data_IF_753395659681
#
_entry.id   IF_753395659681
#
_cell.length_a   1.000
_cell.length_b   1.000
_cell.length_c   1.000
_cell.angle_alpha   90.00
_cell.angle_beta   90.00
_cell.angle_gamma   90.00
#
_symmetry.space_group_name_H-M   'P 1'
#
loop_
_entity.id
_entity.type
_entity.pdbx_description
1 polymer ?
#
# COMPACT_ATOMS: atom_id res chain seq x y z
N UNK A 1 -20.70 -4.40 -1.43
CA UNK A 1 -19.27 -5.20 -0.16
C UNK A 1 -17.79 -4.88 -1.20
N UNK A 2 -16.60 -4.48 -0.28
CA UNK A 2 -15.67 -4.15 -0.69
C UNK A 2 -14.63 -4.92 0.03
N UNK A 3 -13.58 -5.25 -0.52
CA UNK A 3 -12.54 -6.31 0.12
C UNK A 3 -11.23 -5.12 0.20
N UNK A 4 -10.60 -5.13 1.17
CA UNK A 4 -9.12 -4.53 1.96
C UNK A 4 -7.86 -5.78 1.53
N UNK A 5 -7.08 -5.13 1.16
CA UNK A 5 -5.49 -6.20 1.10
C UNK A 5 -4.44 -4.95 1.08
N UNK A 6 -3.23 -5.13 2.12
CA UNK A 6 -2.12 -4.48 2.35
C UNK A 6 -1.30 -5.19 1.08
N UNK A 7 -0.53 -3.92 0.88
CA UNK A 7 0.05 -3.94 -0.45
C UNK A 7 2.06 -3.42 -0.08
N UNK A 8 3.03 -3.97 0.15
CA UNK A 8 4.37 -3.14 1.01
C UNK A 8 4.76 -3.35 -0.79
N UNK A 9 6.14 -2.09 -1.02
CA UNK A 9 7.13 -1.96 -1.80
C UNK A 9 8.28 -1.62 -1.34
N UNK A 10 9.12 -1.85 -2.19
CA UNK A 10 10.52 -1.26 -2.02
C UNK A 10 10.83 0.10 -2.49
N UNK A 11 11.78 0.46 -3.00
CA UNK A 11 12.04 1.74 -3.58
C UNK A 11 12.04 1.09 -5.09
N UNK A 12 12.43 0.14 -5.22
CA UNK A 12 13.03 -0.25 -7.09
C UNK A 12 11.77 -0.81 -7.42
N UNK A 13 10.58 -0.35 -7.17
CA UNK A 13 8.94 -0.69 -7.57
C UNK A 13 8.75 -2.21 -7.72
N UNK A 14 9.34 -2.58 -6.57
CA UNK A 14 8.85 -3.95 -6.02
C UNK A 14 7.61 -4.39 -5.20
N UNK A 15 6.85 -5.22 -5.65
CA UNK A 15 6.09 -5.76 -4.39
C UNK A 15 6.90 -6.54 -3.67
N UNK A 16 7.00 -6.10 -2.22
CA UNK A 16 7.32 -7.05 -1.54
C UNK A 16 6.57 -8.02 -0.24
N UNK A 17 5.40 -7.48 -0.43
CA UNK A 17 5.05 -8.14 1.08
C UNK A 17 2.65 -7.97 0.49
N UNK A 18 2.13 -8.99 0.57
CA UNK A 18 0.39 -8.79 0.30
C UNK A 18 -0.04 -9.96 1.31
N UNK A 19 -0.87 -8.51 2.18
CA UNK A 19 -1.69 -9.38 3.48
C UNK A 19 -2.40 -10.56 2.59
N UNK A 20 -3.26 -11.13 3.33
CA UNK A 20 -4.50 -11.85 3.28
C UNK A 20 -5.69 -10.37 2.89
N UNK A 21 -6.47 -11.11 2.70
CA UNK A 21 -7.96 -9.90 2.63
C UNK A 21 -8.78 -9.87 3.90
N UNK A 22 -9.09 -8.79 4.32
CA UNK A 22 -9.52 -7.71 5.06
C UNK A 22 -11.51 -7.12 4.65
N UNK A 23 -12.52 -7.62 4.88
CA UNK A 23 -13.38 -6.74 4.95
C UNK A 23 -13.26 -5.26 4.96
N UNK A 24 -14.02 -4.48 3.76
CA UNK A 24 -13.73 -3.38 3.37
C UNK A 24 -13.71 -2.00 4.87
N UNK A 25 -14.84 -2.56 5.43
CA UNK A 25 -15.27 -1.72 6.75
C UNK A 25 -13.46 -1.66 7.80
N UNK A 26 -12.95 -2.80 7.88
CA UNK A 26 -11.79 -2.77 8.97
C UNK A 26 -10.88 -1.20 8.27
N UNK A 27 -10.60 -0.95 9.66
CA UNK A 27 -9.78 0.43 8.99
C UNK A 27 -8.43 0.14 9.05
N UNK A 28 -8.09 1.12 7.83
CA UNK A 28 -6.22 0.70 7.36
C UNK A 28 -5.57 0.45 7.95
N UNK A 29 -5.31 0.84 9.64
CA UNK A 29 -4.14 0.86 10.64
C UNK A 29 -4.46 -0.34 11.41
N UNK A 30 -5.44 -0.94 11.46
CA UNK A 30 -5.77 -2.30 11.85
C UNK A 30 -5.57 -3.06 10.63
N UNK A 31 -5.36 -3.09 9.30
CA UNK A 31 -5.60 -3.91 8.12
C UNK A 31 -3.54 -4.06 8.51
N UNK A 32 -3.03 -2.87 8.19
CA UNK A 32 -1.76 -2.76 8.65
C UNK A 32 -1.03 -3.83 9.97
N UNK A 33 -1.93 -3.29 11.38
CA UNK A 33 -1.17 -4.27 12.42
C UNK A 33 -1.29 -5.83 12.10
N UNK A 34 -2.36 -5.99 11.79
CA UNK A 34 -3.05 -7.50 11.54
C UNK A 34 -2.52 -8.12 10.09
N UNK A 35 -1.77 -7.59 9.20
CA UNK A 35 -0.77 -8.13 8.11
C UNK A 35 0.18 -8.93 8.00
N UNK A 36 0.64 -9.13 9.24
CA UNK A 36 2.07 -9.70 9.39
C UNK A 36 3.20 -8.43 8.34
N UNK A 37 3.26 -7.46 8.04
CA UNK A 37 3.81 -6.88 7.51
C UNK A 37 5.16 -6.42 8.53
N UNK A 38 4.81 -6.15 9.55
CA UNK A 38 5.53 -5.60 11.02
C UNK A 38 6.04 -6.20 11.49
N UNK A 39 6.03 -7.78 11.12
CA UNK A 39 7.02 -8.74 11.63
C UNK A 39 7.47 -9.00 11.20
N UNK A 40 8.15 -8.59 10.14
CA UNK A 40 8.80 -8.96 8.51
C UNK A 40 9.72 -7.91 8.24
N UNK A 41 9.27 -6.77 9.25
CA UNK A 41 10.38 -5.66 8.60
C UNK A 41 11.53 -5.61 10.26
N UNK A 42 12.50 -5.19 9.61
CA UNK A 42 13.77 -4.97 10.63
C UNK A 42 13.35 -3.70 11.10
N UNK A 43 13.38 -3.36 12.25
CA UNK A 43 12.94 -2.06 13.24
C UNK A 43 13.77 -0.38 12.53
N UNK A 44 15.10 -1.01 11.63
CA UNK A 44 15.69 0.09 11.37
C UNK A 44 15.33 0.63 10.09
N UNK A 45 14.40 -0.22 9.16
CA UNK A 45 13.99 0.31 7.78
C UNK A 45 12.56 0.71 7.88
N UNK A 46 12.67 2.44 7.64
CA UNK A 46 11.69 3.04 7.95
C UNK A 46 10.26 2.99 6.58
N UNK A 47 9.52 2.53 7.15
CA UNK A 47 7.55 2.28 6.84
C UNK A 47 7.33 3.50 6.33
N UNK A 48 6.74 4.07 4.94
CA UNK A 48 6.46 5.31 4.71
C UNK A 48 4.93 4.43 3.95
N UNK A 49 4.01 5.77 4.67
CA UNK A 49 2.93 5.40 5.38
C UNK A 49 1.63 6.60 4.40
N UNK A 50 0.15 6.63 4.00
CA UNK A 50 -0.69 7.18 3.83
C UNK A 50 -0.81 7.78 5.24
N UNK A 51 -1.45 9.05 5.24
CA UNK A 51 -2.18 9.57 6.48
C UNK A 51 -3.40 8.67 7.11
N UNK A 52 -3.88 7.53 6.94
CA UNK A 52 -4.71 6.45 7.34
C UNK A 52 -3.73 5.52 8.16
N UNK A 53 -2.68 5.57 8.21
CA UNK A 53 -1.97 4.86 9.31
C UNK A 53 -1.31 5.78 10.24
N UNK A 54 -1.39 7.23 10.46
CA UNK A 54 -0.92 8.05 11.62
C UNK A 54 -1.85 7.69 12.52
N UNK A 55 -0.59 7.72 13.95
CA UNK A 55 0.03 7.45 15.15
C UNK A 55 0.25 5.61 15.00
N UNK A 56 0.41 5.25 13.94
CA UNK A 56 1.48 4.20 14.04
C UNK A 56 2.66 4.62 14.41
N UNK A 57 3.68 4.00 15.45
CA UNK A 57 5.49 4.31 15.39
C UNK A 57 5.94 4.08 14.29
N UNK A 58 6.17 2.63 14.00
CA UNK A 58 7.05 2.88 13.06
C UNK A 58 6.73 3.04 11.40
N UNK A 59 5.16 3.75 10.91
CA UNK A 59 4.97 4.50 10.17
C UNK A 59 5.10 5.98 9.69
N UNK A 60 6.20 6.34 9.17
CA UNK A 60 6.60 7.94 8.82
C UNK A 60 5.05 8.38 7.60
N UNK A 61 4.18 9.35 8.13
CA UNK A 61 2.85 9.93 7.21
C UNK A 61 3.35 10.98 7.47
N UNK A 62 2.84 11.79 6.24
CA UNK A 62 2.91 12.83 5.87
C UNK A 62 2.38 13.48 6.72
N UNK A 63 2.88 14.55 7.62
CA UNK A 63 2.79 16.00 8.98
C UNK A 63 1.13 16.45 8.62
N UNK A 64 -0.07 16.58 9.33
CA UNK A 64 -0.87 17.11 8.82
C UNK A 64 -1.20 17.84 9.52
N UNK A 65 -2.11 19.45 8.78
CA UNK A 65 -2.53 21.16 9.02
C UNK A 65 -2.92 20.58 10.11
N UNK A 66 -2.36 21.76 10.39
CA UNK A 66 -2.85 21.96 12.44
C UNK A 66 -3.96 22.48 12.35
N UNK A 67 -5.07 22.48 13.03
CA UNK A 67 -6.34 23.40 13.50
C UNK A 67 -6.15 24.59 13.17
N UNK A 68 -6.52 25.39 12.61
CA UNK A 68 -6.40 26.84 12.36
C UNK A 68 -5.28 27.83 11.84
N UNK A 69 -4.20 26.40 11.11
CA UNK A 69 -3.09 27.31 11.11
C UNK A 69 -2.15 26.60 9.52
N UNK A 70 -1.41 27.25 9.07
CA UNK A 70 -1.35 26.33 7.68
C UNK A 70 0.52 25.97 7.87
N UNK A 71 0.53 24.92 7.12
CA UNK A 71 1.62 23.96 7.21
C UNK A 71 3.00 25.08 6.92
N UNK A 72 3.99 24.88 8.02
CA UNK A 72 5.71 25.43 7.80
C UNK A 72 6.39 25.11 6.37
N UNK A 73 6.58 25.86 6.11
CA UNK A 73 7.92 25.78 4.66
C UNK A 73 8.46 23.83 4.89
N UNK A 74 9.08 23.75 6.40
CA UNK A 74 9.32 22.67 6.72
C UNK A 74 8.82 21.54 6.09
N UNK A 75 7.24 21.44 6.73
CA UNK A 75 6.47 20.76 6.93
C UNK A 75 5.72 20.55 5.52
N UNK A 76 6.02 21.22 4.69
CA UNK A 76 5.82 21.40 3.16
C UNK A 76 6.81 20.57 2.69
N UNK A 77 8.01 20.84 2.72
CA UNK A 77 9.52 20.00 2.62
C UNK A 77 9.22 18.57 2.67
N UNK A 78 9.12 18.45 3.82
CA UNK A 78 8.82 17.07 4.35
C UNK A 78 7.55 16.21 4.06
N UNK A 79 6.60 16.66 3.45
CA UNK A 79 5.54 16.28 3.02
C UNK A 79 5.89 15.97 1.67
N UNK A 80 6.67 16.57 0.68
CA UNK A 80 6.99 16.56 -0.48
C UNK A 80 7.79 15.39 -0.75
N UNK A 81 8.50 15.37 -0.08
CA UNK A 81 9.77 14.19 0.27
C UNK A 81 8.55 12.49 0.36
N UNK A 82 7.98 12.89 1.19
CA UNK A 82 7.42 11.48 2.06
C UNK A 82 6.37 11.36 0.58
N UNK A 83 6.24 12.19 -0.05
CA UNK A 83 4.83 11.90 -0.81
C UNK A 83 5.54 11.22 -2.39
N UNK A 84 6.80 11.89 -2.57
CA UNK A 84 7.27 11.67 -3.45
C UNK A 84 7.92 10.32 -3.17
N UNK A 85 8.36 9.36 -2.20
CA UNK A 85 8.64 8.26 -1.90
C UNK A 85 7.36 7.33 -2.24
N UNK A 86 5.78 7.65 -1.59
CA UNK A 86 4.90 7.49 -1.69
C UNK A 86 4.32 6.83 -3.68
N UNK A 87 5.26 7.82 -3.71
CA UNK A 87 4.69 7.16 -5.57
C UNK A 87 5.18 6.40 -6.28
N UNK A 88 5.86 5.67 -5.52
CA UNK A 88 6.39 4.02 -5.66
C UNK A 88 5.00 2.94 -5.41
N UNK A 89 4.73 3.31 -4.47
CA UNK A 89 3.35 2.26 -4.12
C UNK A 89 1.99 2.48 -4.99
N UNK A 90 2.07 3.82 -5.04
CA UNK A 90 0.65 4.92 -6.07
C UNK A 90 0.82 4.43 -7.42
N UNK A 91 1.93 3.95 -7.91
CA UNK A 91 2.34 3.50 -9.18
C UNK A 91 2.31 2.08 -9.34
N UNK A 92 2.51 0.94 -8.49
CA UNK A 92 2.26 -0.23 -8.22
C UNK A 92 0.41 -0.21 -7.88
N UNK A 93 0.04 -0.06 -7.09
CA UNK A 93 -1.52 0.40 -7.28
C UNK A 93 -1.93 0.34 -8.63
N UNK A 94 -1.78 1.35 -9.26
CA UNK A 94 -2.17 2.01 -10.29
C UNK A 94 -2.39 0.42 -11.23
N UNK A 95 -0.91 0.10 -11.52
CA UNK A 95 0.06 -1.28 -12.34
C UNK A 95 -1.24 -2.52 -11.99
N UNK A 96 -0.91 -2.62 -10.61
CA UNK A 96 -2.21 -4.13 -10.10
C UNK A 96 -3.41 -3.76 -10.36
N UNK A 97 -3.76 -2.41 -10.64
CA UNK A 97 -5.89 -2.34 -11.64
C UNK A 97 -5.54 -1.87 -12.68
N UNK A 98 -4.48 -2.55 -13.61
CA UNK A 98 -4.45 -2.75 -14.87
C UNK A 98 -5.24 -3.96 -15.24
N UNK A 99 -4.71 -5.25 -14.35
CA UNK A 99 -5.63 -6.52 -14.32
C UNK A 99 -6.72 -6.54 -13.84
N UNK A 100 -7.85 -6.81 -14.89
CA UNK A 100 -8.98 -7.24 -15.38
C UNK A 100 -9.68 -7.37 -13.46
N UNK A 101 -8.92 -8.62 -13.46
CA UNK A 101 -9.97 -8.94 -12.40
C UNK A 101 -9.75 -8.21 -10.76
N UNK A 102 -8.83 -7.19 -10.63
CA UNK A 102 -8.70 -5.94 -9.58
C UNK A 102 -9.05 -4.32 -10.31
N UNK A 103 -9.01 -4.34 -11.05
CA UNK A 103 -9.21 -3.34 -11.92
C UNK A 103 -11.07 -3.18 -12.30
N UNK A 104 -11.68 -4.16 -12.50
CA UNK A 104 -12.50 -4.03 -12.77
C UNK A 104 -13.72 -4.89 -11.17
N UNK A 105 -15.35 -4.89 -11.32
CA UNK A 105 -16.00 -5.38 -10.50
C UNK A 105 -15.91 -7.24 -10.47
N UNK A 106 -15.30 -7.44 -9.41
CA UNK A 106 -15.16 -9.17 -9.17
C UNK A 106 -16.44 -9.55 -8.87
N UNK A 107 -16.55 -10.39 -9.75
CA UNK A 107 -18.20 -11.19 -10.00
C UNK A 107 -18.07 -12.69 -9.32
N UNK A 108 -17.25 -13.19 -8.82
CA UNK A 108 -16.95 -14.39 -8.14
C UNK A 108 -17.61 -14.44 -6.53
N UNK A 109 -17.23 -15.07 -5.82
CA UNK A 109 -17.81 -14.82 -4.28
C UNK A 109 -16.73 -14.05 -3.64
N UNK A 110 -17.34 -13.18 -3.08
CA UNK A 110 -16.62 -11.65 -2.34
C UNK A 110 -16.27 -12.36 -0.63
N UNK A 111 -17.06 -13.29 -0.11
CA UNK A 111 -16.93 -14.47 1.01
C UNK A 111 -15.86 -15.07 0.93
N UNK A 112 -15.14 -15.92 -0.38
CA UNK A 112 -14.07 -16.89 -0.26
C UNK A 112 -12.64 -15.71 -0.53
N UNK A 113 -12.47 -15.38 1.02
CA UNK A 113 -11.32 -14.70 1.20
C UNK A 113 -9.84 -15.37 0.72
N UNK A 114 -10.05 -16.63 1.49
CA UNK A 114 -8.60 -17.10 1.01
C UNK A 114 -8.99 -17.40 -0.48
N UNK A 115 -9.79 -17.29 -1.83
CA UNK A 115 -9.34 -17.87 -3.12
C UNK A 115 -8.84 -16.52 -3.28
N UNK A 116 -9.41 -15.03 -2.95
CA UNK A 116 -9.52 -13.47 -3.19
C UNK A 116 -7.95 -13.30 -3.30
N UNK A 117 -7.23 -13.94 -1.97
CA UNK A 117 -6.19 -13.65 -1.44
C UNK A 117 -5.04 -13.78 -2.25
N UNK A 118 -5.35 -15.67 -2.72
CA UNK A 118 -4.84 -16.17 -3.74
C UNK A 118 -4.34 -15.63 -5.03
N UNK A 119 -5.58 -15.45 -5.41
CA UNK A 119 -5.68 -14.53 -6.83
C UNK A 119 -4.63 -13.19 -6.65
N UNK A 120 -4.59 -12.03 -5.67
CA UNK A 120 -4.26 -10.92 -5.67
C UNK A 120 -2.71 -11.28 -5.60
N UNK A 121 -2.31 -12.37 -4.94
CA UNK A 121 -0.79 -13.01 -4.57
C UNK A 121 -0.04 -13.16 -5.94
N UNK A 122 -1.03 -14.00 -6.90
CA UNK A 122 -0.42 -14.12 -8.18
C UNK A 122 -0.45 -13.18 -8.91
N UNK A 123 -1.57 -12.64 -9.18
CA UNK A 123 -1.35 -10.91 -9.89
C UNK A 123 -0.17 -10.44 -9.24
N UNK A 124 0.34 -10.03 -8.46
CA UNK A 124 1.27 -9.01 -7.38
C UNK A 124 2.75 -10.14 -8.16
N UNK A 125 2.96 -11.24 -8.18
CA UNK A 125 4.27 -11.77 -9.04
C UNK A 125 4.33 -11.91 -10.27
N UNK A 126 3.08 -11.86 -10.81
CA UNK A 126 3.13 -11.47 -12.13
C UNK A 126 3.80 -9.73 -12.45
N UNK A 127 2.75 -8.99 -11.62
CA UNK A 127 3.54 -7.54 -11.79
C UNK A 127 4.70 -7.93 -11.15
N UNK A 128 5.35 -8.47 -10.09
CA UNK A 128 6.66 -8.07 -10.70
C UNK A 128 7.68 -8.39 -11.19
N UNK A 129 7.35 -9.71 -11.89
CA UNK A 129 7.48 -10.69 -13.12
C UNK A 129 7.49 -9.91 -14.43
N UNK A 130 6.56 -8.87 -14.80
CA UNK A 130 6.34 -7.82 -15.49
C UNK A 130 6.98 -6.58 -15.35
N UNK A 131 7.57 -6.36 -14.29
CA UNK A 131 8.19 -4.76 -13.78
C UNK A 131 9.92 -5.21 -14.35
N UNK A 132 10.70 -6.52 -14.86
CA UNK A 132 11.54 -6.50 -14.89
C UNK A 132 11.51 -6.47 -16.39
N UNK A 133 10.84 -6.83 -17.28
CA UNK A 133 10.61 -6.61 -18.62
C UNK A 133 9.71 -5.21 -19.08
N UNK A 134 9.17 -4.27 -18.22
CA UNK A 134 8.40 -3.03 -18.12
C UNK A 134 8.65 -2.58 -16.92
N UNK A 135 9.67 -1.30 -16.66
CA UNK A 135 9.96 -0.62 -15.92
C UNK A 135 8.85 0.00 -15.69
N UNK A 136 8.84 0.14 -14.31
CA UNK A 136 7.92 1.20 -13.72
C UNK A 136 8.84 2.43 -13.85
N UNK A 137 7.99 3.42 -14.91
CA UNK A 137 8.76 4.99 -15.25
C UNK A 137 9.04 5.95 -13.59
N UNK A 138 10.24 6.55 -13.41
CA UNK A 138 10.20 7.02 -12.35
C UNK A 138 10.07 8.30 -12.40
#
# INVERSE_FOLDING_TARGET
>A
YAIKVQVACDFRHRIVHVSECYHGSVHDITVLRESGLLEHVEESVPIIGGKAYLGEEYVVTPRKKPRGRKLTQEDKGFNRDINSARAAIENINQRLKTYAILGGVYRGRVDDFHKITQIIQVVAALCNLSSNKHPIRR
#
